data_IF_098249229685
#
_entry.id   IF_098249229685
#
_cell.length_a   1.000
_cell.length_b   1.000
_cell.length_c   1.000
_cell.angle_alpha   90.00
_cell.angle_beta   90.00
_cell.angle_gamma   90.00
#
_symmetry.space_group_name_H-M   'P 1'
#
loop_
_entity.id
_entity.type
_entity.pdbx_description
1 polymer ?
#
# COMPACT_ATOMS: atom_id res chain seq x y z
N UNK A 1 7.01 5.04 -9.85
CA UNK A 1 6.08 4.30 -9.04
C UNK A 1 5.05 4.05 -9.48
N UNK A 2 4.88 2.62 -9.31
CA UNK A 2 3.60 1.53 -9.36
C UNK A 2 2.56 1.85 -8.65
N UNK A 3 1.43 2.40 -8.87
CA UNK A 3 0.46 2.45 -7.93
C UNK A 3 -0.36 1.36 -8.76
N UNK A 4 -1.25 0.56 -7.55
CA UNK A 4 -2.12 -0.72 -7.61
C UNK A 4 -3.34 0.55 -8.35
N UNK A 5 -3.21 0.24 -9.87
CA UNK A 5 -4.63 1.23 -10.39
C UNK A 5 -5.39 0.49 -11.04
N UNK A 6 -6.95 0.44 -10.43
CA UNK A 6 -8.01 -0.20 -11.12
C UNK A 6 -9.06 0.70 -11.64
N UNK A 7 -9.13 0.92 -12.75
CA UNK A 7 -10.32 1.50 -13.46
C UNK A 7 -11.31 0.71 -13.55
N UNK A 8 -12.43 0.90 -12.71
CA UNK A 8 -13.68 0.20 -12.48
C UNK A 8 -14.53 0.45 -13.53
N UNK A 9 -14.79 -0.30 -14.17
CA UNK A 9 -16.18 -0.30 -15.73
C UNK A 9 -17.36 0.19 -14.82
N UNK A 10 -17.49 1.39 -14.59
CA UNK A 10 -18.85 2.00 -14.26
C UNK A 10 -18.69 3.20 -12.90
N UNK A 11 -18.92 3.82 -13.30
CA UNK A 11 -19.45 4.90 -12.48
C UNK A 11 -18.82 5.53 -11.49
N UNK A 12 -17.18 5.99 -11.40
CA UNK A 12 -16.49 6.40 -9.86
C UNK A 12 -15.71 7.20 -10.78
N UNK A 13 -15.71 8.72 -11.05
CA UNK A 13 -14.30 9.78 -11.34
C UNK A 13 -13.41 9.68 -10.06
N UNK A 14 -12.32 9.61 -9.82
CA UNK A 14 -11.44 9.71 -9.17
C UNK A 14 -10.91 8.82 -8.41
N UNK A 15 -11.32 7.42 -7.93
CA UNK A 15 -10.69 6.70 -6.83
C UNK A 15 -9.79 5.29 -7.96
N UNK A 16 -8.46 5.89 -7.97
CA UNK A 16 -7.39 4.90 -8.51
C UNK A 16 -6.42 3.79 -8.03
N UNK A 17 -7.54 3.57 -7.07
CA UNK A 17 -7.36 2.21 -5.74
C UNK A 17 -7.82 1.28 -5.59
N UNK A 18 -8.42 0.54 -4.43
CA UNK A 18 -9.32 -0.65 -4.01
C UNK A 18 -9.24 -1.85 -5.30
N UNK A 19 -8.17 -2.45 -5.18
CA UNK A 19 -8.52 -3.23 -6.61
C UNK A 19 -8.70 -4.81 -5.72
N UNK A 20 -9.03 -5.56 -6.90
CA UNK A 20 -8.99 -6.81 -6.80
C UNK A 20 -8.33 -7.86 -7.71
N UNK A 21 -7.33 -8.65 -7.37
CA UNK A 21 -6.70 -9.63 -8.65
C UNK A 21 -5.79 -9.06 -9.41
N UNK A 22 -4.85 -8.24 -8.68
CA UNK A 22 -3.82 -7.61 -9.97
C UNK A 22 -2.44 -8.36 -9.41
N UNK A 23 -1.97 -8.31 -10.81
CA UNK A 23 -0.75 -9.06 -10.82
C UNK A 23 0.48 -7.97 -11.29
N UNK A 24 1.24 -7.52 -10.36
CA UNK A 24 2.24 -6.72 -10.79
C UNK A 24 3.88 -7.73 -11.29
N UNK A 25 4.22 -7.33 -12.64
CA UNK A 25 5.63 -8.58 -12.67
C UNK A 25 6.42 -7.92 -13.16
N UNK A 26 7.49 -8.79 -13.78
CA UNK A 26 8.47 -8.44 -14.33
C UNK A 26 8.76 -6.87 -14.54
N UNK A 27 8.91 -5.90 -13.54
CA UNK A 27 9.03 -4.65 -13.32
C UNK A 27 10.12 -4.21 -13.05
N UNK A 28 10.92 -3.33 -13.54
CA UNK A 28 12.14 -2.14 -13.04
C UNK A 28 11.85 -0.76 -12.39
N UNK A 29 11.87 -0.82 -11.47
CA UNK A 29 11.30 0.64 -10.52
C UNK A 29 12.43 1.61 -10.39
N UNK A 30 12.59 2.77 -10.60
CA UNK A 30 13.38 3.94 -10.01
C UNK A 30 11.93 4.70 -9.50
N UNK A 31 12.12 4.75 -8.38
CA UNK A 31 11.12 6.00 -7.54
C UNK A 31 12.14 7.25 -6.48
N UNK A 32 11.44 8.46 -6.97
CA UNK A 32 11.66 9.16 -5.45
C UNK A 32 11.13 8.89 -4.26
N UNK A 33 9.66 8.10 -4.64
CA UNK A 33 8.69 7.82 -3.59
C UNK A 33 8.47 6.42 -3.30
N UNK A 34 7.53 5.62 -3.04
CA UNK A 34 7.28 3.83 -3.03
C UNK A 34 7.18 3.63 -4.72
N UNK A 35 8.18 2.74 -4.67
CA UNK A 35 7.85 1.62 -5.50
C UNK A 35 6.79 1.42 -6.30
N UNK A 36 5.99 0.23 -5.38
CA UNK A 36 4.42 0.01 -4.92
C UNK A 36 3.80 0.28 -3.92
N UNK A 37 2.73 1.25 -4.40
CA UNK A 37 2.02 2.05 -3.18
C UNK A 37 0.21 0.99 -3.31
N UNK A 38 -0.01 0.27 -2.13
CA UNK A 38 -1.23 -0.40 -2.20
C UNK A 38 -1.88 0.67 -1.00
N UNK A 39 -3.05 0.69 -1.92
CA UNK A 39 -4.19 1.74 -1.38
C UNK A 39 -5.50 1.16 -1.26
N UNK A 40 -6.44 1.90 -0.62
CA UNK A 40 -7.72 1.25 -0.22
C UNK A 40 -9.00 2.43 0.28
N UNK A 41 -8.33 3.72 -0.06
CA UNK A 41 -9.08 4.90 0.10
C UNK A 41 -8.51 5.73 1.45
N UNK A 42 -9.48 6.68 1.88
CA UNK A 42 -8.65 8.04 2.51
C UNK A 42 -9.99 8.02 3.74
N UNK A 43 -9.88 7.50 4.84
CA UNK A 43 -10.52 8.12 5.74
C UNK A 43 -12.36 7.31 5.45
N UNK A 44 -13.17 8.29 6.27
CA UNK A 44 -14.70 8.59 5.71
C UNK A 44 -14.57 8.03 4.52
N UNK A 45 -14.24 8.32 3.57
CA UNK A 45 -14.39 8.26 1.90
C UNK A 45 -14.14 6.78 2.24
N UNK A 46 -12.86 6.26 2.03
CA UNK A 46 -12.43 4.96 1.67
C UNK A 46 -13.40 3.72 3.24
N UNK A 47 -13.40 4.12 4.22
CA UNK A 47 -14.70 3.55 5.13
C UNK A 47 -15.85 3.56 4.36
N UNK A 48 -16.54 4.99 3.94
CA UNK A 48 -17.79 4.55 3.58
C UNK A 48 -17.78 4.35 1.94
N UNK A 49 -16.81 4.00 1.50
CA UNK A 49 -16.82 3.15 0.31
C UNK A 49 -16.36 1.20 0.45
N UNK A 50 -15.92 1.27 1.23
CA UNK A 50 -15.81 -0.17 2.10
C UNK A 50 -15.08 -0.99 0.93
N UNK A 51 -14.50 -0.90 0.22
CA UNK A 51 -14.01 -2.07 -0.94
C UNK A 51 -12.45 -1.82 -0.75
N UNK A 52 -11.87 -3.34 0.19
CA UNK A 52 -10.68 -3.37 0.08
C UNK A 52 -9.54 -3.50 -0.99
N UNK A 53 -8.40 -3.31 -0.94
CA UNK A 53 -7.68 -3.90 -1.96
C UNK A 53 -7.10 -5.35 -1.74
N UNK A 54 -7.63 -6.54 -2.20
CA UNK A 54 -7.22 -7.53 -2.47
C UNK A 54 -6.81 -8.61 -3.15
N UNK A 55 -6.25 -9.69 -3.39
CA UNK A 55 -5.13 -11.26 -4.39
C UNK A 55 -4.81 -10.00 -4.90
N UNK A 56 -3.84 -9.24 -4.45
CA UNK A 56 -2.90 -8.56 -5.16
C UNK A 56 -0.79 -9.67 -4.51
N UNK A 57 -0.87 -9.68 -6.51
CA UNK A 57 0.37 -10.71 -6.26
C UNK A 57 1.35 -9.48 -7.09
N UNK A 58 2.65 -9.56 -6.01
CA UNK A 58 3.51 -8.59 -7.05
C UNK A 58 5.30 -9.67 -7.15
N UNK A 59 5.58 -9.54 -8.09
CA UNK A 59 6.96 -10.77 -8.28
C UNK A 59 7.63 -10.27 -9.31
N UNK A 60 8.70 -10.65 -9.12
CA UNK A 60 9.99 -10.66 -10.25
C UNK A 60 9.97 -8.99 -10.54
N UNK A 61 10.22 -8.22 -9.33
CA UNK A 61 10.18 -6.90 -9.16
C UNK A 61 11.90 -6.32 -8.73
N UNK A 62 12.48 -5.51 -9.70
CA UNK A 62 13.03 -4.71 -9.14
C UNK A 62 13.25 -3.15 -8.41
N UNK A 63 13.34 -3.14 -7.91
CA UNK A 63 13.19 -1.97 -7.33
C UNK A 63 14.55 -0.83 -6.54
N UNK A 64 14.43 0.28 -6.76
CA UNK A 64 15.06 1.59 -6.02
C UNK A 64 14.24 2.69 -5.75
N UNK A 65 14.51 2.85 -4.81
CA UNK A 65 13.79 3.94 -3.98
C UNK A 65 14.44 4.46 -2.63
N UNK A 66 15.33 5.99 -2.72
CA UNK A 66 16.68 5.79 -2.12
C UNK A 66 15.70 6.37 -0.79
N UNK A 67 14.66 7.21 -0.93
CA UNK A 67 14.15 8.47 0.38
C UNK A 67 12.74 7.79 0.80
N UNK A 68 12.42 6.49 -0.06
CA UNK A 68 11.43 5.81 0.53
C UNK A 68 11.09 4.34 0.25
N UNK A 69 9.90 3.51 0.15
CA UNK A 69 9.69 1.80 0.42
C UNK A 69 9.55 1.57 -1.05
N UNK A 70 10.33 -0.16 -1.04
CA UNK A 70 9.66 -0.84 -2.33
C UNK A 70 8.35 -1.09 -2.47
N UNK A 71 7.77 -1.89 -1.66
CA UNK A 71 6.22 -1.42 -0.96
C UNK A 71 5.59 -0.85 0.33
N UNK A 72 4.88 0.13 -0.30
CA UNK A 72 4.27 0.61 0.64
C UNK A 72 2.85 -0.17 0.59
N UNK A 73 2.13 -0.45 1.76
CA UNK A 73 0.70 -0.34 2.08
C UNK A 73 0.08 0.49 3.14
N UNK A 74 -0.60 1.08 2.30
CA UNK A 74 -1.34 2.67 3.28
C UNK A 74 -0.32 4.17 2.16
N UNK A 75 -0.70 5.18 2.72
CA UNK A 75 -1.20 5.55 4.58
C UNK A 75 -3.06 5.09 3.98
N UNK A 76 -3.82 5.51 3.10
CA UNK A 76 -4.83 5.40 2.52
C UNK A 76 -5.25 4.28 2.35
N UNK A 77 -5.70 3.31 3.50
CA UNK A 77 -6.07 1.82 3.66
C UNK A 77 -7.67 1.91 4.22
N UNK A 78 -8.06 2.75 4.21
CA UNK A 78 -9.75 2.71 5.18
C UNK A 78 -10.33 1.59 4.58
N UNK A 79 -10.69 1.46 3.55
CA UNK A 79 -11.06 0.52 2.83
C UNK A 79 -10.85 -1.37 2.84
N UNK A 80 -9.65 -1.19 3.13
CA UNK A 80 -8.85 -2.67 3.54
C UNK A 80 -7.71 -3.20 2.70
N UNK A 81 -6.89 -3.78 2.94
CA UNK A 81 -5.85 -4.20 2.74
C UNK A 81 -5.75 -5.76 3.08
N UNK A 82 -5.90 -6.42 2.09
CA UNK A 82 -5.74 -8.20 2.19
C UNK A 82 -5.27 -9.02 1.39
N UNK A 83 -4.32 -10.18 1.65
CA UNK A 83 -4.33 -11.30 0.88
C UNK A 83 -3.40 -10.47 -0.28
N UNK A 84 -1.75 -9.86 0.13
CA UNK A 84 -0.87 -9.34 -0.95
C UNK A 84 0.13 -10.57 -0.63
N UNK A 85 0.68 -11.20 -1.92
CA UNK A 85 1.72 -11.61 -1.80
C UNK A 85 2.85 -11.30 -2.69
N UNK A 86 3.66 -11.05 -1.87
CA UNK A 86 5.54 -10.80 -2.60
C UNK A 86 6.21 -11.69 -2.59
N UNK A 87 6.93 -11.96 -3.70
CA UNK A 87 7.73 -12.62 -4.06
C UNK A 87 8.78 -12.57 -5.04
N UNK A 88 10.39 -13.32 -4.31
CA UNK A 88 11.22 -12.98 -6.12
C UNK A 88 11.61 -11.04 -6.47
N UNK A 89 11.65 -10.43 -5.17
CA UNK A 89 12.18 -9.35 -5.43
C UNK A 89 13.49 -8.68 -4.81
N UNK A 90 13.97 -7.72 -5.82
CA UNK A 90 15.59 -7.39 -5.63
C UNK A 90 15.33 -5.34 -5.35
N UNK A 91 15.60 -5.31 -3.88
CA UNK A 91 15.17 -4.49 -3.30
C UNK A 91 16.65 -3.23 -3.26
N UNK A 92 17.20 -2.24 -4.07
CA UNK A 92 18.33 -2.20 -4.07
C UNK A 92 18.49 -0.57 -3.50
N UNK A 93 19.64 -0.10 -2.37
CA UNK A 93 19.20 1.70 -2.24
C UNK A 93 17.96 2.30 -2.43
N UNK A 94 17.63 1.55 -1.28
CA UNK A 94 16.09 1.88 -0.94
C UNK A 94 15.84 2.36 0.67
N UNK A 95 15.56 3.19 0.59
CA UNK A 95 14.46 3.67 2.48
C UNK A 95 14.53 2.41 3.17
N UNK A 96 13.23 1.17 2.51
CA UNK A 96 12.61 0.45 3.51
C UNK A 96 12.59 -1.17 2.52
N UNK A 97 12.02 -1.74 2.85
CA UNK A 97 11.56 -3.01 2.11
C UNK A 97 10.43 -2.90 2.04
N UNK A 98 9.76 -2.89 3.30
CA UNK A 98 8.13 -3.17 3.32
C UNK A 98 7.84 -2.43 4.56
N UNK A 99 6.91 -1.22 3.97
CA UNK A 99 6.58 -0.43 5.13
C UNK A 99 5.39 -0.35 5.15
N UNK A 100 4.52 -0.09 6.59
CA UNK A 100 2.62 -0.07 6.71
C UNK A 100 2.88 1.37 6.80
N UNK A 101 2.03 1.89 6.25
CA UNK A 101 1.06 3.50 6.88
C UNK A 101 -0.07 2.82 7.16
N UNK A 102 -0.22 4.16 8.51
CA UNK A 102 -1.63 4.52 9.08
C UNK A 102 -1.72 5.46 10.27
N UNK A 103 -2.52 5.81 10.41
CA UNK A 103 -3.21 6.97 11.65
C UNK A 103 -3.97 6.37 11.95
N UNK A 104 -4.58 6.97 13.44
CA UNK A 104 -5.53 7.41 14.02
C UNK A 104 -7.03 7.90 13.21
N UNK A 105 -8.18 7.77 12.76
CA UNK A 105 -9.17 7.17 12.15
C UNK A 105 -9.05 7.00 10.81
N UNK A 106 -7.66 6.47 10.39
CA UNK A 106 -7.60 5.59 9.09
C UNK A 106 -8.85 4.35 9.02
N UNK A 107 -9.36 3.41 10.36
CA UNK A 107 -10.07 2.40 10.93
C UNK A 107 -9.62 1.49 9.90
N UNK A 108 -9.91 0.56 9.06
CA UNK A 108 -9.57 0.01 8.44
C UNK A 108 -8.87 -1.52 8.21
N UNK A 109 -8.28 -2.22 7.92
CA UNK A 109 -6.67 -3.36 8.24
C UNK A 109 -6.25 -3.57 7.00
N UNK A 110 -4.97 -4.02 7.68
CA UNK A 110 -3.53 -4.52 6.88
C UNK A 110 -3.65 -6.06 7.42
N UNK A 111 -3.99 -7.06 6.68
CA UNK A 111 -3.87 -8.35 7.41
C UNK A 111 -3.62 -8.78 5.90
N UNK A 112 -3.06 -10.82 6.43
CA UNK A 112 -2.90 -11.43 5.38
C UNK A 112 -1.79 -11.01 4.42
N UNK A 113 -0.82 -10.13 4.92
CA UNK A 113 0.46 -10.14 4.04
C UNK A 113 1.81 -11.00 4.47
N UNK A 114 2.11 -11.63 2.65
CA UNK A 114 3.18 -12.47 2.78
C UNK A 114 4.28 -12.15 2.04
N UNK A 115 5.65 -12.02 2.33
CA UNK A 115 6.33 -11.72 1.47
C UNK A 115 7.43 -12.87 1.90
N UNK A 116 7.96 -13.46 0.54
CA UNK A 116 9.21 -14.16 0.23
C UNK A 116 10.18 -14.08 -0.36
N UNK A 117 11.23 -14.43 -0.75
CA UNK A 117 12.37 -14.08 -1.26
C UNK A 117 12.58 -12.51 -1.87
N UNK A 118 12.07 -11.95 -1.03
CA UNK A 118 12.93 -10.50 -0.82
C UNK A 118 14.76 -10.64 -0.90
N UNK A 119 15.04 -9.95 -1.65
CA UNK A 119 16.63 -9.61 -1.51
C UNK A 119 17.17 -7.99 -1.24
N UNK A 120 17.57 -7.76 -0.58
CA UNK A 120 17.78 -6.54 0.04
C UNK A 120 19.19 -6.19 0.08
N UNK A 121 19.76 -5.24 -1.02
CA UNK A 121 20.95 -4.82 -0.65
C UNK A 121 20.84 -3.04 -0.30
N UNK A 122 21.76 -2.76 0.87
CA UNK A 122 21.72 -1.18 0.77
C UNK A 122 20.20 -0.77 1.28
N UNK A 123 19.53 -0.80 2.72
CA UNK A 123 18.85 -0.74 2.93
C UNK A 123 18.81 -0.18 4.49
N UNK A 124 17.68 0.82 4.84
CA UNK A 124 17.86 1.13 6.05
C UNK A 124 17.27 0.15 6.96
N UNK A 125 15.98 -0.33 6.65
CA UNK A 125 14.96 -0.98 7.52
C UNK A 125 14.12 -2.49 6.20
N UNK A 126 14.45 -3.35 7.00
CA UNK A 126 13.86 -4.58 6.53
C UNK A 126 12.36 -4.09 6.14
N UNK A 127 11.98 -4.02 7.64
CA UNK A 127 10.88 -3.60 7.86
C UNK A 127 10.02 -2.45 8.69
N UNK A 128 9.25 -1.39 8.48
CA UNK A 128 9.13 -0.24 8.95
C UNK A 128 7.13 0.08 9.37
N UNK A 129 6.97 0.04 10.35
CA UNK A 129 5.82 0.26 10.35
C UNK A 129 5.25 1.67 11.32
N UNK A 130 3.95 2.17 10.62
CA UNK A 130 3.90 3.63 11.98
C UNK A 130 2.50 3.72 11.85
N UNK A 131 1.51 4.12 12.77
CA UNK A 131 0.30 4.24 12.83
C UNK A 131 -0.17 5.38 13.48
N UNK A 132 0.66 6.60 13.23
CA UNK A 132 0.71 8.16 13.17
C UNK A 132 1.09 8.60 11.89
N UNK A 133 0.65 8.54 10.77
CA UNK A 133 0.98 8.82 9.44
C UNK A 133 0.20 9.97 9.05
N UNK A 134 0.66 11.48 10.10
CA UNK A 134 -0.36 12.20 10.22
C UNK A 134 -0.80 13.76 9.39
N UNK A 135 -1.40 12.98 7.89
CA UNK A 135 -2.11 13.89 6.85
C UNK A 135 -3.47 13.26 6.77
N UNK A 136 -4.88 13.93 6.84
CA UNK A 136 -6.14 13.28 6.58
C UNK A 136 -6.22 14.12 5.38
N UNK A 137 -7.31 13.38 4.45
CA UNK A 137 -7.99 14.04 3.26
C UNK A 137 -8.57 15.27 3.55
N UNK A 138 -9.22 15.82 4.56
CA UNK A 138 -9.80 16.96 5.49
C UNK A 138 -9.88 16.74 6.69
N UNK A 139 -10.86 17.75 7.39
CA UNK A 139 -10.88 18.17 9.06
C UNK A 139 -12.29 17.38 9.42
N UNK A 140 -12.69 16.73 8.65
CA UNK A 140 -13.84 15.76 9.08
C UNK A 140 -13.59 14.32 9.42
N UNK A 141 -12.70 14.17 9.49
CA UNK A 141 -12.63 12.56 9.50
C UNK A 141 -12.55 12.07 10.90
N UNK A 142 -13.14 10.85 10.95
CA UNK A 142 -13.49 10.52 12.66
C UNK A 142 -11.90 9.93 13.70
N UNK A 143 -11.51 10.30 14.32
CA UNK A 143 -10.10 9.96 15.10
C UNK A 143 -11.05 9.03 15.84
N UNK A 144 -11.69 8.02 16.19
CA UNK A 144 -12.10 7.37 16.86
C UNK A 144 -12.89 6.39 15.71
N UNK A 145 -12.33 6.41 14.68
CA UNK A 145 -12.39 5.18 13.36
C UNK A 145 -11.69 4.03 13.68
N UNK A 146 -12.17 2.64 14.26
CA UNK A 146 -11.38 1.68 14.61
C UNK A 146 -12.04 0.84 13.42
N UNK A 147 -11.28 -0.45 13.19
CA UNK A 147 -11.13 -1.08 12.87
C UNK A 147 -12.46 -2.19 13.11
N UNK A 148 -13.02 -1.97 11.97
CA UNK A 148 -14.91 -3.31 12.18
C UNK A 148 -13.66 -5.04 11.98
N UNK A 149 -14.47 -5.77 13.11
CA UNK A 149 -13.40 -6.91 12.32
C UNK A 149 -15.05 -7.85 12.54
#
# INVERSE_FOLDING_TARGET
>A
MVFCFCFLPRYSPTFEDSCTNVLIEDCYIVSGDDCVAVKSGWDEYGISFGMPTEHLVIRRLTCISPDSVVIALGSEMSGGIQDVRAENILAVNSESGIRIKTAIGRGGFVKDIHVRRMTMKTMKWAFWMTGNYGSHADKNYDPNALPNY
#
